data_IF_493319443524
#
_entry.id   IF_493319443524
#
_cell.length_a   1.000
_cell.length_b   1.000
_cell.length_c   1.000
_cell.angle_alpha   90.00
_cell.angle_beta   90.00
_cell.angle_gamma   90.00
#
_symmetry.space_group_name_H-M   'P 1'
#
loop_
_entity.id
_entity.type
_entity.pdbx_description
1 polymer ?
#
# COMPACT_ATOMS: atom_id res chain seq x y z
N UNK A 1 16.76 -1.86 -13.22
CA UNK A 1 15.91 -1.43 -13.86
C UNK A 1 14.39 -1.26 -12.96
N UNK A 2 14.07 -2.77 -12.91
CA UNK A 2 12.89 -3.01 -12.34
C UNK A 2 12.18 -2.33 -10.87
N UNK A 3 13.62 -2.43 -10.14
CA UNK A 3 13.42 -2.01 -8.93
C UNK A 3 13.10 -0.44 -8.86
N UNK A 4 13.33 -0.04 -9.98
CA UNK A 4 13.04 2.17 -9.98
C UNK A 4 11.53 2.37 -10.37
N UNK A 5 10.82 0.98 -10.98
CA UNK A 5 9.45 1.52 -11.91
C UNK A 5 8.83 0.83 -10.76
N UNK A 6 8.69 0.34 -10.01
CA UNK A 6 7.80 -0.41 -8.59
C UNK A 6 7.71 0.63 -7.84
N UNK A 7 7.75 1.68 -7.30
CA UNK A 7 7.95 2.93 -6.49
C UNK A 7 6.88 3.90 -7.34
N UNK A 8 6.83 3.70 -8.53
CA UNK A 8 6.31 4.58 -9.88
C UNK A 8 5.08 3.68 -9.66
N UNK A 9 4.82 2.45 -9.78
CA UNK A 9 3.33 1.43 -9.61
C UNK A 9 3.06 1.99 -8.47
N UNK A 10 3.35 1.57 -7.62
CA UNK A 10 2.48 1.88 -5.79
C UNK A 10 2.64 3.41 -5.81
N UNK A 11 3.18 4.10 -6.00
CA UNK A 11 2.33 5.85 -6.47
C UNK A 11 1.38 5.51 -7.33
N UNK A 12 1.13 5.05 -8.13
CA UNK A 12 -0.07 5.05 -9.25
C UNK A 12 -1.10 4.36 -7.92
N UNK A 13 -0.81 3.08 -7.87
CA UNK A 13 -2.22 2.90 -7.01
C UNK A 13 -2.47 3.28 -5.83
N UNK A 14 -1.48 4.01 -5.09
CA UNK A 14 -1.90 5.00 -3.99
C UNK A 14 -2.84 6.22 -4.63
N UNK A 15 -2.51 6.76 -5.52
CA UNK A 15 -3.54 7.73 -6.27
C UNK A 15 -4.79 7.07 -6.35
N UNK A 16 -5.09 5.86 -6.91
CA UNK A 16 -6.18 5.30 -7.04
C UNK A 16 -6.89 5.29 -5.88
N UNK A 17 -6.09 5.27 -4.65
CA UNK A 17 -6.68 5.01 -3.32
C UNK A 17 -7.59 5.99 -2.67
N UNK A 18 -6.46 6.89 -3.08
CA UNK A 18 -6.55 8.25 -2.32
C UNK A 18 -7.89 9.04 -3.41
N UNK A 19 -7.93 8.59 -4.71
CA UNK A 19 -9.02 9.87 -5.26
C UNK A 19 -10.33 8.77 -5.19
N UNK A 20 -10.37 7.33 -4.60
CA UNK A 20 -11.75 6.89 -4.35
C UNK A 20 -11.97 6.79 -3.25
N UNK A 21 -11.31 7.43 -2.41
CA UNK A 21 -11.69 8.06 -0.76
C UNK A 21 -11.72 9.21 -0.57
N UNK A 22 -11.00 10.47 -1.38
CA UNK A 22 -12.33 11.54 -1.81
C UNK A 22 -13.58 11.34 -2.45
N UNK A 23 -13.70 10.79 -3.81
CA UNK A 23 -14.67 9.92 -4.24
C UNK A 23 -15.71 10.02 -3.50
N UNK A 24 -15.26 9.12 -2.44
CA UNK A 24 -16.83 8.23 -1.36
C UNK A 24 -17.27 9.44 -0.44
N UNK A 25 -16.29 10.05 0.07
CA UNK A 25 -16.44 11.53 0.92
C UNK A 25 -17.44 12.72 0.33
N UNK A 26 -16.98 12.75 -0.75
CA UNK A 26 -17.39 13.26 -1.17
C UNK A 26 -19.37 13.41 -1.93
N UNK A 27 -19.47 11.86 -2.07
CA UNK A 27 -20.66 11.34 -2.65
C UNK A 27 -21.33 11.05 -1.81
N UNK A 28 -20.96 10.27 -0.04
CA UNK A 28 -21.81 9.57 0.72
C UNK A 28 -21.50 10.25 2.24
N UNK A 29 -22.19 11.85 2.50
CA UNK A 29 -22.53 13.16 3.30
C UNK A 29 -22.92 12.37 4.35
N UNK A 30 -23.97 11.13 4.51
CA UNK A 30 -24.84 10.57 5.81
C UNK A 30 -24.65 9.49 5.64
N UNK A 31 -23.82 9.07 6.31
CA UNK A 31 -23.39 7.58 7.00
C UNK A 31 -23.11 7.26 8.51
N UNK A 32 -23.62 5.96 8.83
CA UNK A 32 -23.92 5.35 10.39
C UNK A 32 -22.26 5.01 11.33
N UNK A 33 -22.24 5.24 11.76
CA UNK A 33 -20.92 5.53 12.41
C UNK A 33 -19.98 4.27 12.14
N UNK A 34 -20.47 3.09 12.49
CA UNK A 34 -19.74 2.12 11.98
C UNK A 34 -18.92 2.69 10.66
N UNK A 35 -20.26 2.77 9.92
CA UNK A 35 -19.24 3.33 7.90
C UNK A 35 -18.43 4.58 7.89
N UNK A 36 -18.52 5.24 8.76
CA UNK A 36 -18.14 6.87 9.07
C UNK A 36 -16.58 6.37 9.37
N UNK A 37 -16.08 4.95 10.60
CA UNK A 37 -14.79 4.62 11.34
C UNK A 37 -14.16 3.87 10.26
N UNK A 38 -15.21 2.88 9.38
CA UNK A 38 -14.48 2.52 8.13
C UNK A 38 -13.83 3.42 7.25
N UNK A 39 -14.37 4.58 6.88
CA UNK A 39 -13.67 5.83 5.98
C UNK A 39 -12.48 6.74 6.82
N UNK A 40 -12.65 6.60 7.73
CA UNK A 40 -11.79 6.71 8.70
C UNK A 40 -10.28 6.20 8.80
N UNK A 41 -10.62 4.61 8.65
CA UNK A 41 -9.31 3.92 8.98
C UNK A 41 -8.75 3.52 7.68
N UNK A 42 -9.72 4.01 6.44
CA UNK A 42 -9.33 3.47 4.84
C UNK A 42 -8.36 5.07 4.77
N UNK A 43 -8.56 6.03 5.00
CA UNK A 43 -8.11 7.25 5.35
C UNK A 43 -6.31 7.01 5.94
N UNK A 44 -6.43 6.24 7.23
CA UNK A 44 -5.33 6.06 8.01
C UNK A 44 -4.50 5.19 7.07
N UNK A 45 -4.68 3.99 6.50
CA UNK A 45 -4.17 3.01 5.80
C UNK A 45 -3.69 3.94 4.07
N UNK A 46 -3.99 4.77 4.09
CA UNK A 46 -3.67 5.55 2.83
C UNK A 46 -2.60 6.30 2.98
N UNK A 47 -2.67 6.98 4.18
CA UNK A 47 -1.03 7.73 4.66
C UNK A 47 -0.15 6.89 5.01
N UNK A 48 -0.17 5.79 5.85
CA UNK A 48 0.81 4.84 5.78
C UNK A 48 1.21 4.17 4.59
N UNK A 49 0.36 3.51 3.96
CA UNK A 49 0.87 3.52 2.38
C UNK A 49 1.69 4.50 1.76
N UNK A 50 1.35 5.67 2.14
CA UNK A 50 2.17 6.92 1.21
C UNK A 50 3.72 7.05 1.96
N UNK A 51 3.45 6.61 2.96
CA UNK A 51 4.72 6.74 3.80
C UNK A 51 6.09 5.44 3.39
N UNK A 52 5.47 4.44 3.55
CA UNK A 52 5.51 3.42 2.53
C UNK A 52 6.67 3.05 1.60
N UNK A 53 5.55 3.79 0.54
CA UNK A 53 6.11 4.56 -1.08
C UNK A 53 7.42 5.12 -0.78
N UNK A 54 7.17 6.36 -0.31
CA UNK A 54 8.27 7.29 0.00
C UNK A 54 9.74 6.60 0.42
N UNK A 55 9.36 5.86 1.82
CA UNK A 55 10.60 5.23 2.08
C UNK A 55 11.00 3.82 1.06
N UNK A 56 10.27 3.45 0.40
CA UNK A 56 10.80 2.40 -0.69
C UNK A 56 11.23 3.41 -1.81
N UNK A 57 10.49 4.75 -2.23
CA UNK A 57 11.89 5.39 -3.45
C UNK A 57 12.75 5.87 -2.96
N UNK A 58 13.37 6.25 -1.16
CA UNK A 58 14.40 7.02 -0.89
C UNK A 58 15.36 5.67 -0.69
N UNK A 59 14.88 4.45 -0.40
CA UNK A 59 15.69 3.09 -0.37
C UNK A 59 16.12 2.82 -1.36
N UNK A 60 15.24 3.07 -2.73
CA UNK A 60 15.71 2.63 -4.33
C UNK A 60 16.74 3.45 -4.74
N UNK A 61 16.98 4.86 -4.52
CA UNK A 61 17.58 6.02 -5.00
C UNK A 61 19.00 6.24 -4.05
N UNK A 62 19.06 5.40 -2.53
CA UNK A 62 20.25 5.49 -1.56
C UNK A 62 21.07 3.82 -2.11
N UNK A 63 20.41 3.05 -2.17
CA UNK A 63 21.03 1.59 -1.99
C UNK A 63 20.68 1.03 -3.37
N UNK A 64 19.71 1.11 -4.12
CA UNK A 64 18.79 0.36 -5.31
C UNK A 64 18.11 -0.77 -5.17
N UNK A 65 18.09 -1.23 -3.51
CA UNK A 65 17.25 -2.03 -2.79
C UNK A 65 15.65 -2.43 -3.25
N UNK A 66 15.59 -2.81 -4.12
CA UNK A 66 14.23 -3.01 -4.57
C UNK A 66 13.37 -4.04 -3.45
N UNK A 67 13.15 -4.57 -2.15
CA UNK A 67 12.47 -5.13 -1.42
C UNK A 67 11.87 -4.29 -0.27
N UNK A 68 11.81 -2.75 -0.60
CA UNK A 68 10.69 -2.51 0.33
C UNK A 68 9.84 -2.19 -0.87
N UNK A 69 10.54 -1.37 -2.29
CA UNK A 69 9.79 -1.32 -3.33
C UNK A 69 8.52 -2.29 -3.61
N UNK A 70 9.08 -3.28 -3.61
CA UNK A 70 8.06 -4.75 -3.36
C UNK A 70 6.69 -4.76 -2.68
N UNK A 71 7.19 -4.07 -1.26
CA UNK A 71 6.75 -4.36 -0.05
C UNK A 71 5.59 -2.88 -0.38
N UNK A 72 6.22 -1.60 -0.90
CA UNK A 72 5.39 -0.79 -1.05
C UNK A 72 4.10 -1.14 -2.18
N UNK A 73 4.52 -1.38 -3.14
CA UNK A 73 4.22 -1.99 -4.80
C UNK A 73 2.56 -2.66 -4.08
N UNK A 74 3.19 -4.04 -3.25
CA UNK A 74 2.25 -4.87 -3.16
C UNK A 74 0.98 -4.20 -1.56
N UNK A 75 1.35 -3.51 -0.92
CA UNK A 75 0.39 -2.84 0.33
C UNK A 75 -0.23 -1.66 -0.80
N UNK A 76 0.09 -1.19 -1.63
CA UNK A 76 -0.52 -0.18 -2.74
C UNK A 76 -1.40 -0.75 -3.14
N UNK A 77 -1.41 -2.31 -4.19
CA UNK A 77 -2.74 -2.83 -4.67
C UNK A 77 -3.10 -2.80 -4.02
N UNK A 78 -3.30 -3.52 -2.80
CA UNK A 78 -4.31 -4.21 -2.11
C UNK A 78 -4.68 -3.01 -1.40
N UNK A 79 -4.25 -1.94 -1.30
CA UNK A 79 -5.37 -0.65 -0.37
C UNK A 79 -6.00 -0.22 -1.81
N UNK A 80 -5.33 0.14 -2.96
CA UNK A 80 -6.15 0.65 -4.11
C UNK A 80 -7.78 -0.33 -4.13
N UNK A 81 -7.49 -1.18 -4.44
CA UNK A 81 -8.49 -2.31 -4.44
C UNK A 81 -9.38 -2.23 -3.19
N UNK A 82 -9.08 -2.43 -1.95
CA UNK A 82 -9.78 -2.35 -0.89
C UNK A 82 -10.88 -1.02 -0.83
N UNK A 83 -10.33 0.01 -0.93
CA UNK A 83 -10.26 1.41 -1.07
C UNK A 83 -11.80 1.67 -2.06
N UNK A 84 -11.42 1.21 -3.47
CA UNK A 84 -12.06 0.94 -4.64
C UNK A 84 -13.50 0.22 -4.32
N UNK A 85 -13.67 -0.66 -4.03
CA UNK A 85 -14.24 -1.69 -3.48
C UNK A 85 -15.35 -1.66 -2.49
N UNK A 86 -14.77 -0.67 -1.41
CA UNK A 86 -15.39 0.07 -0.26
C UNK A 86 -16.26 0.75 -0.30
N UNK A 87 -15.75 1.50 -1.32
CA UNK A 87 -16.87 2.95 -1.97
C UNK A 87 -17.39 2.31 -2.89
N UNK A 88 -17.36 1.57 -3.41
CA UNK A 88 -18.83 1.29 -4.10
C UNK A 88 -19.79 0.85 -3.35
N UNK A 89 -19.66 -0.69 -2.11
CA UNK A 89 -20.53 -1.36 -1.13
C UNK A 89 -21.16 -0.13 -0.73
N UNK A 90 -20.26 1.51 -0.12
CA UNK A 90 -20.99 2.35 0.39
C UNK A 90 -22.41 3.11 0.02
N UNK A 91 -21.45 3.27 -1.30
CA UNK A 91 -22.89 4.25 -2.35
C UNK A 91 -23.91 2.92 -2.72
N UNK A 92 -23.37 1.71 -2.64
CA UNK A 92 -24.56 0.69 -3.02
C UNK A 92 -24.51 -0.16 -4.84
N UNK A 93 -25.51 -0.52 -4.73
CA UNK A 93 -25.62 -1.93 -5.75
C UNK A 93 -25.46 -1.45 -6.76
N UNK A 94 -25.56 -0.29 -7.21
CA UNK A 94 -25.86 0.36 -8.78
C UNK A 94 -24.30 1.41 -8.58
N UNK A 95 -23.73 1.40 -7.73
CA UNK A 95 -22.24 2.48 -7.72
C UNK A 95 -21.60 2.46 -9.27
N UNK A 96 -21.39 1.13 -10.06
CA UNK A 96 -20.33 1.16 -10.91
C UNK A 96 -20.99 1.58 -11.77
N UNK A 97 -22.35 1.72 -12.48
CA UNK A 97 -23.04 1.83 -13.32
C UNK A 97 -23.45 3.77 -12.72
N UNK A 98 -23.48 4.19 -11.83
CA UNK A 98 -23.98 5.78 -11.67
C UNK A 98 -22.88 6.62 -11.00
N UNK A 99 -21.77 6.02 -10.89
CA UNK A 99 -20.36 6.88 -10.81
C UNK A 99 -19.32 6.47 -11.58
N UNK A 100 -19.65 6.80 -12.66
CA UNK A 100 -18.48 6.91 -14.15
C UNK A 100 -16.66 6.79 -13.08
N UNK A 101 -16.52 7.78 -12.51
CA UNK A 101 -15.72 8.07 -12.26
C UNK A 101 -14.97 7.12 -11.37
N UNK A 102 -15.71 6.06 -10.41
CA UNK A 102 -15.82 5.89 -9.24
C UNK A 102 -14.97 4.15 -10.41
N UNK A 103 -15.96 3.26 -11.40
CA UNK A 103 -16.04 2.68 -12.12
C UNK A 103 -14.71 2.44 -12.61
N UNK A 104 -13.69 3.30 -13.20
CA UNK A 104 -12.77 3.55 -13.67
C UNK A 104 -11.64 3.78 -12.34
N UNK A 105 -11.75 4.28 -11.52
CA UNK A 105 -10.56 3.72 -10.59
C UNK A 105 -10.92 2.44 -9.91
N UNK A 106 -12.19 1.24 -9.94
CA UNK A 106 -12.21 0.37 -9.66
C UNK A 106 -11.51 -0.84 -10.46
N UNK A 107 -11.59 -0.33 -12.32
CA UNK A 107 -10.54 -0.89 -13.22
C UNK A 107 -9.38 -0.40 -13.12
N UNK A 108 -9.07 0.73 -12.94
CA UNK A 108 -7.63 0.72 -12.85
C UNK A 108 -6.98 0.14 -11.83
N UNK A 109 -7.53 0.15 -10.54
CA UNK A 109 -7.33 -0.87 -9.22
C UNK A 109 -7.02 -2.49 -9.79
N UNK A 110 -7.52 -2.53 -10.25
CA UNK A 110 -7.48 -4.32 -10.72
C UNK A 110 -6.30 -4.70 -12.62
N UNK A 111 -5.96 -3.22 -12.97
CA UNK A 111 -5.21 -3.27 -13.98
C UNK A 111 -3.42 -2.86 -13.12
N UNK A 112 -3.47 -2.14 -12.70
CA UNK A 112 -2.16 -1.95 -12.03
C UNK A 112 -1.87 -2.90 -10.99
N UNK A 113 -2.65 -3.97 -10.69
CA UNK A 113 -2.09 -4.99 -9.82
C UNK A 113 -0.70 -5.92 -10.78
N UNK A 114 -1.07 -6.01 -12.37
CA UNK A 114 -0.44 -6.93 -13.16
C UNK A 114 0.87 -5.96 -13.91
N UNK A 115 0.58 -4.54 -13.27
CA UNK A 115 1.60 -3.94 -14.01
C UNK A 115 3.00 -3.93 -12.93
N UNK A 116 4.22 -4.52 -13.86
CA UNK A 116 5.75 -4.78 -13.04
C UNK A 116 5.87 -5.69 -11.95
N UNK A 117 5.02 -6.66 -11.99
CA UNK A 117 4.93 -8.46 -11.21
C UNK A 117 3.66 -8.15 -10.20
N UNK A 118 2.74 -9.08 -10.13
CA UNK A 118 1.78 -9.29 -9.66
C UNK A 118 1.78 -9.23 -7.86
N UNK A 119 1.24 -8.96 -6.96
CA UNK A 119 1.25 -9.02 -5.85
C UNK A 119 1.94 -10.29 -4.69
N UNK A 120 2.01 -11.31 -5.58
CA UNK A 120 2.41 -12.76 -5.32
C UNK A 120 3.69 -13.03 -5.48
N UNK A 121 4.18 -12.31 -6.86
CA UNK A 121 5.78 -12.27 -6.88
C UNK A 121 6.44 -11.14 -6.10
N UNK A 122 5.75 -10.43 -5.94
CA UNK A 122 6.09 -9.09 -4.55
C UNK A 122 6.07 -9.35 -3.34
N UNK A 123 5.24 -10.50 -2.82
CA UNK A 123 5.67 -10.98 -1.57
C UNK A 123 6.83 -12.12 -1.90
N UNK A 124 6.73 -13.13 -2.79
CA UNK A 124 8.24 -13.84 -2.73
C UNK A 124 9.68 -13.03 -2.92
N UNK A 125 9.75 -12.11 -3.62
CA UNK A 125 11.10 -10.83 -3.48
C UNK A 125 10.79 -10.49 -2.38
N UNK A 126 10.04 -10.01 -1.30
CA UNK A 126 9.82 -9.61 0.49
C UNK A 126 10.79 -10.80 0.59
N UNK A 127 10.02 -11.93 0.69
CA UNK A 127 10.42 -13.21 1.25
C UNK A 127 11.77 -13.59 1.24
N UNK A 128 11.87 -13.41 0.17
CA UNK A 128 13.83 -13.44 -0.21
C UNK A 128 14.82 -12.50 0.34
N UNK A 129 14.26 -11.05 0.45
CA UNK A 129 14.39 -9.97 0.99
C UNK A 129 14.84 -10.19 3.14
N UNK A 130 13.54 -10.97 3.38
CA UNK A 130 13.32 -11.54 4.73
C UNK A 130 14.98 -12.30 5.29
N UNK A 131 14.93 -13.50 4.21
CA UNK A 131 15.50 -14.69 4.40
C UNK A 131 17.27 -14.20 4.04
N UNK A 132 17.58 -12.99 3.06
CA UNK A 132 18.91 -12.44 3.43
C UNK A 132 19.12 -11.64 4.60
N UNK A 133 18.07 -10.95 5.37
CA UNK A 133 18.40 -10.09 6.45
C UNK A 133 18.23 -8.70 5.61
N UNK A 134 18.04 -8.49 4.43
CA UNK A 134 18.07 -7.29 3.84
C UNK A 134 16.49 -6.45 4.53
N UNK A 135 15.37 -7.29 4.53
CA UNK A 135 14.29 -6.25 5.29
C UNK A 135 14.17 -7.18 6.82
N UNK A 136 13.52 -6.26 7.02
CA UNK A 136 13.39 -6.25 8.84
C UNK A 136 14.46 -6.52 10.22
N UNK A 137 15.66 -6.29 9.37
CA UNK A 137 16.39 -5.53 11.01
C UNK A 137 16.50 -3.89 11.03
N UNK A 138 15.22 -4.03 11.77
CA UNK A 138 14.95 -2.95 12.56
C UNK A 138 16.14 -2.51 13.78
N UNK A 139 16.17 -1.59 14.48
CA UNK A 139 17.00 -1.26 15.36
C UNK A 139 16.96 -2.57 16.08
N UNK A 140 16.24 -3.81 16.52
CA UNK A 140 16.09 -4.58 17.60
C UNK A 140 17.34 -5.73 17.59
N UNK A 141 18.18 -5.53 16.20
CA UNK A 141 19.91 -6.27 16.20
C UNK A 141 20.64 -5.28 17.18
N UNK A 142 20.92 -3.96 17.30
CA UNK A 142 21.34 -3.54 18.38
C UNK A 142 21.06 -4.14 20.13
N UNK A 143 19.67 -3.60 20.17
CA UNK A 143 18.82 -4.23 21.74
C UNK A 143 19.61 -5.72 21.87
N UNK A 144 20.08 -6.90 20.85
CA UNK A 144 20.00 -7.94 21.16
C UNK A 144 21.90 -8.18 21.67
N UNK A 145 22.42 -7.39 20.58
CA UNK A 145 23.99 -6.84 20.75
C UNK A 145 24.35 -6.36 21.76
N UNK A 146 23.78 -5.39 22.81
CA UNK A 146 23.62 -5.05 23.96
C UNK A 146 22.88 -5.41 25.10
N UNK A 147 22.22 -5.99 24.96
CA UNK A 147 21.55 -7.67 25.77
C UNK A 147 22.80 -8.33 25.76
N UNK A 148 24.01 -9.09 24.66
CA UNK A 148 24.76 -9.73 24.88
C UNK A 148 26.01 -9.00 25.76
N UNK A 149 26.31 -7.94 25.42
CA UNK A 149 27.45 -7.25 26.31
C UNK A 149 27.16 -6.96 27.84
N UNK A 150 25.39 -7.19 28.16
CA UNK A 150 25.47 -6.88 29.75
C UNK A 150 25.22 -7.95 30.46
N UNK A 151 25.00 -9.30 30.05
CA UNK A 151 25.03 -10.14 30.60
C UNK A 151 27.01 -10.90 30.37
N UNK A 152 27.77 -10.45 29.96
CA UNK A 152 28.82 -10.96 29.54
C UNK A 152 29.85 -9.74 30.70
N UNK A 153 29.33 -8.66 31.62
CA UNK A 153 30.04 -8.49 32.86
C UNK A 153 29.50 -9.02 34.01
#
# INVERSE_FOLDING_TARGET
>A
MFNQLRPGVAALALGIAESAHEYLRDHRQSVRAAERERIVVLGWKIKAARRLVYQAAAAVDATGDGHLASAAKARACVLAEEVTLTACELLGPAARLTHPLLDKLVRDARGVEFMEGTRNIQYLNLFQGLLAGRVGRGPYKEAETVRAQVWLR
#
